data_IF_424653949633
#
_entry.id   IF_424653949633
#
_cell.length_a   1.000
_cell.length_b   1.000
_cell.length_c   1.000
_cell.angle_alpha   90.00
_cell.angle_beta   90.00
_cell.angle_gamma   90.00
#
_symmetry.space_group_name_H-M   'P 1'
#
loop_
_entity.id
_entity.type
_entity.pdbx_description
1 polymer ?
#
# COMPACT_ATOMS: atom_id res chain seq x y z
N UNK A 1 -34.58 -29.67 43.95
CA UNK A 1 -34.96 -29.38 42.97
C UNK A 1 -33.40 -28.86 41.36
N UNK A 2 -32.93 -29.21 41.05
CA UNK A 2 -32.12 -31.13 41.29
C UNK A 2 -30.56 -30.46 41.13
N UNK A 3 -30.02 -31.49 42.36
CA UNK A 3 -28.16 -31.16 41.89
C UNK A 3 -28.24 -32.45 41.39
N UNK A 4 -27.30 -32.86 40.48
CA UNK A 4 -26.91 -33.73 39.53
C UNK A 4 -25.37 -33.97 40.67
N UNK A 5 -25.40 -35.21 41.71
CA UNK A 5 -24.25 -36.14 41.97
C UNK A 5 -24.39 -37.07 41.40
N UNK A 6 -23.38 -38.00 40.85
CA UNK A 6 -23.12 -39.52 41.48
C UNK A 6 -21.53 -39.85 40.38
N UNK A 7 -21.07 -40.94 40.60
CA UNK A 7 -20.51 -41.62 41.48
C UNK A 7 -18.96 -41.52 41.77
N UNK A 8 -18.57 -42.35 42.76
CA UNK A 8 -17.10 -42.62 42.94
C UNK A 8 -17.03 -44.29 42.58
N UNK A 9 -16.16 -44.80 41.51
CA UNK A 9 -15.70 -45.91 41.64
C UNK A 9 -14.60 -46.49 40.66
N UNK A 10 -13.57 -47.38 41.47
CA UNK A 10 -12.57 -47.94 40.60
C UNK A 10 -11.30 -47.49 40.15
N UNK A 11 -10.39 -48.15 40.13
CA UNK A 11 -8.67 -47.67 39.53
C UNK A 11 -9.43 -48.98 38.73
N UNK A 12 -8.65 -48.48 36.96
CA UNK A 12 -8.00 -49.40 36.19
C UNK A 12 -6.67 -48.68 35.66
N UNK A 13 -5.71 -49.75 36.20
CA UNK A 13 -4.39 -49.27 35.48
C UNK A 13 -4.09 -48.47 33.95
N UNK A 14 -3.69 -47.70 34.00
CA UNK A 14 -3.45 -46.83 32.50
C UNK A 14 -2.13 -46.59 32.33
N UNK A 15 -1.65 -47.37 30.70
CA UNK A 15 -0.57 -46.85 30.74
C UNK A 15 -0.21 -45.63 30.43
N UNK A 16 1.81 -45.25 30.71
CA UNK A 16 1.83 -43.76 30.39
C UNK A 16 1.88 -43.58 28.85
N UNK A 17 0.87 -43.07 28.33
CA UNK A 17 1.42 -42.27 27.38
C UNK A 17 1.87 -40.76 27.95
N UNK A 18 3.04 -40.52 27.27
CA UNK A 18 3.29 -39.06 27.31
C UNK A 18 2.52 -38.42 26.53
N UNK A 19 1.91 -38.03 26.56
CA UNK A 19 1.09 -36.72 25.72
C UNK A 19 2.33 -35.31 25.90
N UNK A 20 3.20 -35.66 25.14
CA UNK A 20 4.10 -34.25 24.77
C UNK A 20 2.51 -33.11 24.13
N UNK A 21 2.08 -32.17 24.93
CA UNK A 21 2.06 -31.04 24.49
C UNK A 21 2.22 -30.26 24.02
N UNK A 22 2.73 -30.31 22.58
CA UNK A 22 3.17 -28.98 21.54
C UNK A 22 2.13 -28.04 21.54
N UNK A 23 2.65 -26.97 22.42
CA UNK A 23 1.64 -25.77 22.57
C UNK A 23 1.95 -24.99 21.31
N UNK A 24 1.33 -25.80 20.02
CA UNK A 24 1.17 -24.61 19.06
C UNK A 24 1.06 -23.47 19.40
N UNK A 25 1.89 -22.11 20.15
CA UNK A 25 1.77 -20.84 19.82
C UNK A 25 2.03 -20.58 18.13
N UNK A 26 0.93 -19.83 18.47
CA UNK A 26 0.44 -19.13 16.71
C UNK A 26 1.93 -18.48 16.85
N UNK A 27 2.33 -18.53 15.91
CA UNK A 27 3.93 -17.46 16.05
C UNK A 27 2.81 -16.14 14.77
N UNK A 28 2.84 -15.46 15.64
CA UNK A 28 2.44 -14.10 15.62
C UNK A 28 3.26 -13.03 14.51
N UNK A 29 3.27 -12.94 12.76
CA UNK A 29 3.91 -12.51 12.25
C UNK A 29 4.44 -11.01 12.61
N UNK A 30 5.56 -10.64 12.64
CA UNK A 30 6.12 -9.68 13.68
C UNK A 30 6.19 -8.58 11.85
N UNK A 31 5.61 -7.60 12.34
CA UNK A 31 5.57 -6.30 11.16
C UNK A 31 6.93 -6.04 10.73
N UNK A 32 7.30 -5.98 9.75
CA UNK A 32 8.44 -5.45 9.08
C UNK A 32 8.50 -4.07 8.99
N UNK A 33 8.93 -3.26 9.95
CA UNK A 33 9.10 -1.92 9.26
C UNK A 33 10.32 -1.54 8.64
N UNK A 34 9.99 -0.75 7.47
CA UNK A 34 11.08 0.06 6.75
C UNK A 34 11.88 1.30 7.07
N UNK A 35 12.95 1.61 6.45
CA UNK A 35 13.31 2.64 6.70
C UNK A 35 13.13 3.37 5.57
N UNK A 36 12.14 4.47 5.63
CA UNK A 36 11.77 5.59 4.77
C UNK A 36 13.54 6.63 4.62
N UNK A 37 13.96 6.55 3.39
CA UNK A 37 15.16 7.36 2.56
C UNK A 37 14.89 8.36 1.20
N UNK A 38 15.49 9.13 1.16
CA UNK A 38 15.49 9.51 -0.25
C UNK A 38 15.19 8.69 -1.47
N UNK A 39 14.02 8.69 -2.49
CA UNK A 39 14.24 7.63 -3.58
C UNK A 39 15.19 7.23 -3.78
N UNK A 40 16.30 8.75 -4.33
CA UNK A 40 17.75 8.58 -5.10
C UNK A 40 18.23 7.63 -4.47
N UNK A 41 17.87 7.60 -3.14
CA UNK A 41 19.16 6.69 -1.84
C UNK A 41 18.32 5.17 -2.56
N UNK A 42 17.05 4.82 -2.76
CA UNK A 42 16.60 3.44 -2.68
C UNK A 42 16.72 2.85 -4.61
N UNK A 43 15.97 4.17 -5.31
CA UNK A 43 16.36 3.46 -6.64
C UNK A 43 17.66 3.55 -7.41
N UNK A 44 18.79 2.95 -7.93
CA UNK A 44 19.19 2.60 -8.72
C UNK A 44 19.65 2.98 -9.96
N UNK A 45 18.71 2.70 -10.15
CA UNK A 45 18.33 1.90 -12.08
C UNK A 45 18.56 3.36 -12.68
N UNK A 46 19.45 3.24 -13.73
CA UNK A 46 20.10 4.27 -15.04
C UNK A 46 18.60 4.10 -15.54
N UNK A 47 18.04 5.14 -15.97
CA UNK A 47 17.03 6.05 -16.97
C UNK A 47 17.73 5.84 -18.42
N UNK A 48 16.71 4.98 -18.95
CA UNK A 48 17.05 4.42 -20.60
C UNK A 48 15.66 4.92 -21.30
N UNK A 49 15.77 6.12 -22.36
CA UNK A 49 14.31 5.88 -23.39
C UNK A 49 13.66 5.26 -23.80
N UNK A 50 12.80 5.46 -23.17
CA UNK A 50 11.42 4.16 -23.61
C UNK A 50 11.40 4.28 -25.23
N UNK A 51 11.60 2.98 -25.88
CA UNK A 51 11.67 2.31 -26.57
C UNK A 51 10.52 1.60 -27.08
N UNK A 52 9.07 1.46 -26.12
CA UNK A 52 7.98 0.43 -26.32
C UNK A 52 6.80 1.22 -28.08
N UNK A 53 6.43 0.53 -27.94
CA UNK A 53 5.12 0.63 -29.22
C UNK A 53 4.11 1.45 -28.68
N UNK A 54 3.28 2.46 -29.81
CA UNK A 54 1.73 3.05 -29.07
C UNK A 54 0.95 1.80 -29.33
N UNK A 55 1.23 0.44 -30.07
CA UNK A 55 0.34 -0.17 -30.30
C UNK A 55 0.37 -1.21 -28.89
N UNK A 56 0.64 -1.09 -27.43
CA UNK A 56 0.75 -2.21 -26.46
C UNK A 56 1.40 -0.76 -25.24
N UNK A 57 0.59 -0.39 -24.64
CA UNK A 57 0.85 0.82 -23.89
C UNK A 57 0.92 0.10 -22.34
N UNK A 58 1.70 -0.31 -21.48
CA UNK A 58 1.81 -0.88 -19.77
C UNK A 58 1.22 0.59 -19.22
N UNK A 59 0.29 0.24 -18.49
CA UNK A 59 -0.25 1.95 -17.77
C UNK A 59 0.13 0.97 -16.44
N UNK A 60 0.34 1.63 -15.35
CA UNK A 60 0.21 1.39 -13.58
C UNK A 60 -1.12 2.03 -13.18
N UNK A 61 -1.69 1.38 -12.23
CA UNK A 61 -2.90 1.75 -11.28
C UNK A 61 -2.56 1.30 -9.63
N UNK A 62 -3.09 1.71 -8.90
CA UNK A 62 -2.79 1.33 -7.48
C UNK A 62 -4.34 0.43 -7.14
N UNK A 63 -3.95 0.16 -5.98
CA UNK A 63 -5.07 -0.30 -5.35
C UNK A 63 -6.11 0.79 -4.76
N UNK A 64 -6.87 1.70 -5.74
CA UNK A 64 -7.65 2.71 -5.50
C UNK A 64 -8.87 2.53 -6.52
N UNK A 65 -10.43 3.06 -5.90
CA UNK A 65 -11.31 3.50 -6.43
C UNK A 65 -11.15 4.29 -7.51
N UNK A 66 -10.53 5.42 -7.74
CA UNK A 66 -10.58 6.10 -8.62
C UNK A 66 -9.66 5.74 -10.04
N UNK A 67 -9.29 4.39 -10.30
CA UNK A 67 -9.03 3.40 -11.07
C UNK A 67 -10.00 2.85 -11.83
N UNK A 68 -11.34 2.76 -11.74
CA UNK A 68 -12.40 2.13 -11.85
C UNK A 68 -12.79 2.53 -13.45
N UNK A 69 -12.76 4.15 -13.83
CA UNK A 69 -13.03 4.55 -14.92
C UNK A 69 -12.38 4.12 -15.65
N UNK A 70 -10.52 4.20 -15.54
CA UNK A 70 -9.63 3.51 -16.51
C UNK A 70 -9.71 2.15 -16.91
N UNK A 71 -10.73 1.18 -15.77
CA UNK A 71 -10.99 -0.21 -15.53
C UNK A 71 -12.01 -0.08 -16.36
N UNK A 72 -12.71 0.16 -16.37
CA UNK A 72 -14.22 0.55 -16.98
C UNK A 72 -13.75 0.77 -18.64
N UNK A 73 -12.89 1.66 -18.56
CA UNK A 73 -13.09 2.50 -20.23
C UNK A 73 -11.97 1.15 -21.33
N UNK A 74 -10.87 0.53 -20.35
CA UNK A 74 -10.98 -0.81 -21.03
C UNK A 74 -11.55 -1.91 -21.11
N UNK A 75 -12.67 -1.65 -21.17
CA UNK A 75 -13.63 -3.06 -21.20
C UNK A 75 -13.72 -3.87 -19.51
N UNK A 76 -13.34 -3.50 -18.69
CA UNK A 76 -13.07 -4.65 -16.99
C UNK A 76 -12.40 -5.04 -17.76
N UNK A 77 -10.85 -5.53 -18.22
CA UNK A 77 -10.06 -6.35 -18.59
C UNK A 77 -8.32 -5.94 -18.18
N UNK A 78 -7.80 -6.40 -18.17
CA UNK A 78 -6.35 -6.20 -18.17
C UNK A 78 -6.01 -5.57 -18.84
N UNK A 79 -5.97 -6.67 -20.45
CA UNK A 79 -5.91 -6.16 -21.75
C UNK A 79 -6.72 -5.69 -22.79
N UNK A 80 -6.42 -4.11 -23.26
CA UNK A 80 -7.79 -3.50 -23.75
C UNK A 80 -9.01 -4.48 -24.85
N UNK A 81 -9.92 -4.44 -24.21
CA UNK A 81 -11.23 -5.49 -24.83
C UNK A 81 -11.60 -4.86 -26.06
N UNK A 82 -12.15 -5.25 -27.40
CA UNK A 82 -12.45 -4.93 -28.56
C UNK A 82 -13.67 -4.07 -29.11
N UNK A 83 -14.16 -4.22 -27.60
CA UNK A 83 -15.66 -3.52 -27.66
C UNK A 83 -15.64 -2.33 -26.55
N UNK A 84 -14.38 -2.09 -25.89
CA UNK A 84 -13.97 -1.27 -24.84
C UNK A 84 -14.18 0.05 -25.46
N UNK A 85 -14.22 1.35 -24.19
CA UNK A 85 -14.06 2.47 -24.75
C UNK A 85 -12.83 2.72 -25.80
N UNK A 86 -11.91 2.46 -24.87
CA UNK A 86 -10.85 2.94 -25.04
C UNK A 86 -10.36 2.35 -26.67
N UNK A 87 -10.64 0.82 -27.01
CA UNK A 87 -10.50 0.32 -28.39
C UNK A 87 -11.34 1.20 -29.64
N UNK A 88 -12.49 1.90 -29.29
CA UNK A 88 -12.95 2.90 -30.03
C UNK A 88 -12.44 4.17 -29.92
N UNK A 89 -11.25 4.24 -29.38
CA UNK A 89 -10.42 5.78 -29.04
C UNK A 89 -8.95 5.28 -30.11
N UNK A 90 -9.26 3.63 -30.68
CA UNK A 90 -7.57 3.24 -30.96
C UNK A 90 -6.23 3.10 -29.93
N UNK A 91 -6.73 3.27 -28.62
CA UNK A 91 -6.15 2.94 -27.76
C UNK A 91 -5.91 1.42 -27.62
N UNK A 92 -4.68 0.93 -27.35
CA UNK A 92 -4.24 -0.90 -26.85
C UNK A 92 -3.47 -0.49 -25.63
N UNK A 93 -3.94 -1.14 -24.09
CA UNK A 93 -3.45 -1.04 -22.96
C UNK A 93 -3.14 -2.29 -22.33
N UNK A 94 -2.30 -2.35 -21.78
CA UNK A 94 -2.24 -3.22 -20.61
C UNK A 94 -2.03 -2.78 -19.08
N UNK A 95 -3.74 -2.67 -18.56
CA UNK A 95 -3.45 -2.37 -16.86
C UNK A 95 -2.63 -3.34 -16.24
N UNK A 96 -1.60 -2.81 -15.64
CA UNK A 96 -1.13 -3.32 -14.45
C UNK A 96 -1.06 -2.77 -12.40
N UNK A 97 -1.93 -3.32 -12.09
CA UNK A 97 -1.27 -2.88 -10.30
C UNK A 97 -0.35 -3.32 -9.89
N UNK A 98 0.74 -1.53 -9.76
CA UNK A 98 1.83 -1.46 -8.66
C UNK A 98 1.79 -0.59 -7.82
N UNK A 99 1.45 -0.89 -6.25
CA UNK A 99 1.18 -0.57 -4.90
C UNK A 99 2.44 -0.14 -4.64
N UNK A 100 3.96 -0.69 -4.66
CA UNK A 100 5.20 0.08 -4.40
C UNK A 100 5.36 1.09 -5.16
N UNK A 101 5.81 2.46 -4.78
CA UNK A 101 5.94 3.47 -5.98
C UNK A 101 7.19 3.20 -6.57
N UNK A 102 8.39 2.85 -5.48
CA UNK A 102 9.50 2.48 -5.86
C UNK A 102 9.76 1.66 -7.19
N UNK A 103 8.92 0.81 -6.88
CA UNK A 103 8.81 -0.22 -8.29
C UNK A 103 8.17 0.56 -9.34
N UNK A 104 7.24 1.03 -9.63
CA UNK A 104 6.86 2.14 -10.49
C UNK A 104 7.98 3.14 -11.07
N UNK A 105 8.36 4.21 -10.25
CA UNK A 105 9.57 4.55 -10.73
C UNK A 105 10.68 3.80 -11.37
N UNK A 106 11.03 2.65 -10.86
CA UNK A 106 12.58 1.57 -11.47
C UNK A 106 11.87 1.35 -12.60
N UNK A 107 10.28 0.84 -13.22
CA UNK A 107 9.75 0.34 -15.00
C UNK A 107 10.16 1.32 -15.84
N UNK A 108 9.24 2.68 -14.96
CA UNK A 108 9.46 4.05 -15.82
C UNK A 108 10.94 4.30 -16.27
N UNK A 109 11.82 4.06 -15.38
CA UNK A 109 13.51 4.67 -15.97
C UNK A 109 13.91 3.59 -16.80
N UNK A 110 13.23 2.21 -16.40
CA UNK A 110 13.84 1.17 -17.86
C UNK A 110 13.62 1.23 -19.06
N UNK A 111 12.42 2.13 -18.86
CA UNK A 111 11.60 2.19 -20.19
C UNK A 111 10.59 1.06 -20.31
N UNK A 112 9.83 0.61 -19.62
CA UNK A 112 9.22 -0.75 -19.10
C UNK A 112 7.53 -0.20 -19.44
N UNK A 113 7.84 1.26 -18.99
CA UNK A 113 6.40 2.24 -19.34
C UNK A 113 6.67 3.30 -19.56
N UNK A 114 6.19 4.13 -20.08
CA UNK A 114 6.22 5.60 -20.41
C UNK A 114 4.88 6.29 -19.34
N UNK A 115 4.79 5.60 -18.57
CA UNK A 115 3.36 6.02 -17.47
C UNK A 115 4.01 6.05 -15.56
N UNK A 116 3.94 7.05 -15.00
CA UNK A 116 3.60 6.83 -13.60
C UNK A 116 2.52 7.15 -13.35
N UNK A 117 1.90 6.99 -12.20
CA UNK A 117 0.53 6.52 -11.56
C UNK A 117 1.01 7.20 -10.14
N UNK A 118 0.76 8.54 -9.69
CA UNK A 118 0.88 8.36 -8.26
C UNK A 118 -0.01 10.15 -7.89
N UNK A 119 0.03 10.37 -6.73
CA UNK A 119 -0.38 11.99 -6.32
C UNK A 119 0.86 12.77 -7.25
N UNK A 120 0.47 13.98 -6.60
CA UNK A 120 1.29 14.88 -6.63
C UNK A 120 2.70 15.03 -6.00
N UNK A 121 2.30 14.70 -4.72
CA UNK A 121 3.48 14.73 -3.64
C UNK A 121 4.19 13.21 -4.21
N UNK A 122 3.73 11.95 -4.15
CA UNK A 122 4.70 10.78 -4.96
C UNK A 122 5.57 11.54 -6.41
N UNK A 123 4.67 12.31 -7.27
CA UNK A 123 5.29 12.55 -8.96
C UNK A 123 6.34 13.27 -8.07
N UNK A 124 6.11 14.30 -7.24
CA UNK A 124 7.62 15.38 -6.96
C UNK A 124 8.46 14.65 -5.98
N UNK A 125 8.44 13.29 -5.27
CA UNK A 125 9.51 12.72 -4.67
C UNK A 125 9.98 12.15 -5.81
N UNK A 126 9.73 12.06 -6.84
CA UNK A 126 10.53 11.31 -7.57
C UNK A 126 11.21 12.31 -8.85
N UNK A 127 10.88 13.22 -9.02
CA UNK A 127 11.23 14.46 -9.55
C UNK A 127 12.48 14.44 -9.65
N UNK A 128 13.12 14.43 -8.86
CA UNK A 128 15.10 14.26 -9.21
C UNK A 128 15.18 13.17 -9.59
N UNK A 129 14.90 11.78 -10.09
CA UNK A 129 15.08 10.57 -10.62
C UNK A 129 14.89 11.10 -12.02
N UNK A 130 13.59 11.36 -12.09
CA UNK A 130 13.02 11.47 -13.50
C UNK A 130 13.67 13.04 -14.57
N UNK A 131 14.08 14.07 -13.64
CA UNK A 131 14.62 15.12 -13.94
C UNK A 131 15.66 15.07 -14.69
N UNK A 132 16.46 13.87 -13.83
CA UNK A 132 18.26 13.68 -14.25
C UNK A 132 18.22 13.61 -15.82
N UNK A 133 17.18 13.31 -16.56
CA UNK A 133 17.79 12.88 -17.97
C UNK A 133 16.20 13.79 -18.72
N UNK A 134 16.28 14.23 -20.18
CA UNK A 134 15.58 14.83 -20.46
C UNK A 134 14.50 13.75 -21.09
N UNK A 135 14.52 12.46 -21.57
CA UNK A 135 13.67 12.02 -22.16
C UNK A 135 13.16 10.91 -20.99
N UNK A 136 13.31 11.23 -19.64
CA UNK A 136 12.18 11.21 -18.69
C UNK A 136 11.76 11.57 -17.67
N UNK A 137 11.97 13.32 -18.09
CA UNK A 137 11.23 14.00 -17.68
C UNK A 137 9.46 13.98 -17.51
N UNK A 138 9.00 14.13 -16.69
CA UNK A 138 7.73 13.95 -16.41
C UNK A 138 6.72 15.06 -17.02
N UNK A 139 5.72 14.64 -17.39
CA UNK A 139 4.52 15.47 -18.10
C UNK A 139 3.54 15.06 -17.55
N UNK A 140 2.68 16.41 -16.75
CA UNK A 140 1.11 15.62 -16.62
C UNK A 140 0.26 15.62 -17.40
N UNK A 141 -0.60 14.70 -18.31
CA UNK A 141 -0.92 14.12 -19.23
C UNK A 141 -2.69 14.48 -18.65
N UNK A 142 -3.22 13.60 -17.43
CA UNK A 142 -4.26 13.35 -16.95
C UNK A 142 -4.52 13.31 -15.38
N UNK A 143 -5.06 14.07 -14.79
CA UNK A 143 -5.56 13.84 -13.72
C UNK A 143 -7.14 12.88 -13.50
N UNK A 144 -6.97 11.99 -12.87
CA UNK A 144 -7.84 10.91 -12.42
C UNK A 144 -8.88 11.49 -11.62
N UNK A 145 -8.50 11.44 -10.37
CA UNK A 145 -9.51 12.20 -9.84
C UNK A 145 -8.93 13.28 -7.92
N UNK A 146 -10.07 13.55 -7.64
CA UNK A 146 -9.74 14.15 -6.11
C UNK A 146 -9.70 13.54 -4.86
N UNK A 147 -9.12 13.76 -4.45
CA UNK A 147 -8.97 13.04 -2.94
C UNK A 147 -9.68 13.71 -2.05
N UNK A 148 -11.71 13.34 -2.29
CA UNK A 148 -12.37 14.24 -1.74
C UNK A 148 -13.42 13.09 -1.29
N UNK A 149 -12.81 12.94 0.19
CA UNK A 149 -13.79 12.24 1.23
C UNK A 149 -13.40 10.71 1.27
N UNK A 150 -12.18 9.96 0.36
CA UNK A 150 -12.08 8.10 0.16
C UNK A 150 -10.98 8.71 1.50
N UNK A 151 -10.14 9.39 1.46
CA UNK A 151 -9.29 9.05 2.28
C UNK A 151 -9.63 9.32 3.57
N UNK A 152 -9.13 8.12 4.77
CA UNK A 152 -8.84 8.06 5.84
C UNK A 152 -8.13 7.86 7.14
N UNK A 153 -8.34 9.02 7.88
CA UNK A 153 -7.11 8.00 9.71
C UNK A 153 -8.04 7.50 10.05
N UNK A 154 -6.92 5.76 10.51
CA UNK A 154 -8.49 5.55 11.10
C UNK A 154 -7.14 5.34 12.73
N UNK A 155 -7.57 5.30 13.96
CA UNK A 155 -7.06 5.54 14.92
C UNK A 155 -8.01 4.31 16.50
N UNK A 156 -6.85 4.18 17.66
CA UNK A 156 -7.39 3.63 18.53
C UNK A 156 -8.30 4.89 19.65
N UNK A 157 -9.11 3.94 20.66
CA UNK A 157 -10.20 4.85 20.85
C UNK A 157 -9.26 5.59 21.82
N UNK A 158 -8.66 6.15 22.18
CA UNK A 158 -8.35 6.75 22.82
C UNK A 158 -7.38 8.09 22.14
N UNK A 159 -8.06 8.64 20.63
CA UNK A 159 -7.76 9.51 19.77
C UNK A 159 -8.94 9.62 19.18
N UNK A 160 -9.66 11.09 19.96
CA UNK A 160 -11.01 11.58 19.75
C UNK A 160 -10.88 13.02 19.01
N UNK A 161 -9.33 13.63 18.54
CA UNK A 161 -9.23 14.39 17.68
C UNK A 161 -7.98 14.74 17.27
N UNK A 162 -7.59 15.38 16.25
CA UNK A 162 -6.42 15.40 15.56
C UNK A 162 -5.37 15.90 16.32
N UNK A 163 -5.34 17.01 17.78
CA UNK A 163 -4.52 17.34 18.07
C UNK A 163 -4.33 15.88 19.30
N UNK A 164 -4.96 15.04 19.65
CA UNK A 164 -4.35 13.93 20.21
C UNK A 164 -3.31 13.20 19.62
N UNK A 165 -2.82 13.32 18.50
CA UNK A 165 -1.53 12.33 17.59
C UNK A 165 -0.77 12.82 18.04
N UNK A 166 -0.49 13.83 18.94
CA UNK A 166 1.02 14.31 19.13
C UNK A 166 1.84 13.21 19.80
N UNK A 167 2.84 12.90 19.99
CA UNK A 167 3.70 12.25 20.37
C UNK A 167 2.96 10.62 20.27
N UNK A 168 2.12 10.62 19.12
CA UNK A 168 1.60 9.25 18.73
C UNK A 168 2.54 8.21 17.65
N UNK A 169 2.53 7.24 17.51
CA UNK A 169 3.17 6.30 16.86
C UNK A 169 1.80 6.28 15.55
N UNK A 170 2.36 7.10 14.31
CA UNK A 170 1.10 6.76 13.33
C UNK A 170 1.83 5.50 12.03
N UNK A 171 1.43 4.43 11.84
CA UNK A 171 1.34 3.48 10.99
C UNK A 171 1.79 3.71 9.65
N UNK A 172 2.38 4.01 8.44
CA UNK A 172 1.84 4.90 7.00
C UNK A 172 3.08 3.84 6.36
N UNK A 173 2.07 3.60 5.04
CA UNK A 173 3.20 2.99 4.01
C UNK A 173 4.24 4.26 3.01
N UNK A 174 5.20 3.75 3.43
CA UNK A 174 6.41 4.51 2.87
C UNK A 174 6.40 4.55 1.23
N UNK A 175 6.33 6.03 1.04
CA UNK A 175 5.85 6.46 -0.60
C UNK A 175 4.83 6.57 -0.95
N UNK A 176 3.61 6.12 0.03
CA UNK A 176 2.47 5.54 -0.74
C UNK A 176 2.12 7.31 -1.22
N UNK A 177 0.98 7.05 -1.35
CA UNK A 177 -0.36 7.99 -1.90
C UNK A 177 -0.57 8.74 -0.35
N UNK A 178 -0.77 8.64 0.49
CA UNK A 178 -1.17 8.96 2.35
C UNK A 178 -0.35 10.27 2.46
N UNK A 179 1.04 10.05 2.09
CA UNK A 179 1.70 11.28 2.83
C UNK A 179 1.39 12.73 2.51
N UNK A 180 0.95 12.97 1.31
CA UNK A 180 0.48 14.19 2.01
C UNK A 180 -0.96 14.51 2.88
N UNK A 181 -1.57 13.55 3.13
CA UNK A 181 -2.95 13.62 3.38
C UNK A 181 -2.52 13.52 5.32
N UNK A 182 -1.29 12.85 5.37
CA UNK A 182 -0.91 12.97 6.77
C UNK A 182 -0.06 14.11 7.56
N UNK A 183 0.49 14.63 6.20
CA UNK A 183 1.14 15.87 6.69
C UNK A 183 0.01 17.04 6.47
N UNK A 184 -0.74 17.33 5.85
CA UNK A 184 -2.10 18.02 5.47
C UNK A 184 -2.84 18.19 7.02
N UNK A 185 -3.57 16.60 7.73
CA UNK A 185 -3.77 16.83 8.85
C UNK A 185 -3.42 17.04 10.04
N UNK A 186 -2.01 16.91 10.50
CA UNK A 186 -0.62 17.49 11.40
C UNK A 186 -0.62 18.81 10.95
N UNK A 187 -0.53 19.26 10.16
CA UNK A 187 -0.63 21.05 9.75
C UNK A 187 -1.52 21.76 9.96
N UNK A 188 -3.01 21.46 9.77
CA UNK A 188 -3.79 21.89 10.03
C UNK A 188 -4.24 22.09 11.62
N UNK A 189 -3.60 21.74 12.20
CA UNK A 189 -3.66 21.74 13.58
C UNK A 189 -2.17 21.97 14.39
N UNK A 190 -1.20 23.04 13.74
CA UNK A 190 -0.14 23.29 13.75
C UNK A 190 1.16 22.29 14.28
N UNK A 191 0.81 21.12 13.71
CA UNK A 191 2.01 19.99 14.07
C UNK A 191 2.52 19.50 12.80
N UNK A 192 3.68 19.29 13.30
CA UNK A 192 4.60 18.47 12.15
C UNK A 192 4.49 17.15 12.19
N UNK A 193 5.73 16.55 11.02
CA UNK A 193 5.91 14.67 10.97
C UNK A 193 7.21 14.76 12.51
N UNK A 194 7.69 15.64 12.83
CA UNK A 194 8.46 15.50 13.75
C UNK A 194 7.59 15.64 15.31
N UNK A 195 6.55 15.61 15.81
CA UNK A 195 5.56 15.72 16.60
C UNK A 195 5.22 14.15 16.65
N UNK A 196 5.48 13.44 15.80
CA UNK A 196 4.59 12.25 16.09
C UNK A 196 5.62 11.11 15.59
N UNK A 197 5.54 9.95 15.75
CA UNK A 197 6.69 8.95 15.64
C UNK A 197 5.85 7.57 14.39
N UNK A 198 6.51 8.06 13.44
CA UNK A 198 6.05 7.22 11.92
C UNK A 198 7.08 6.07 12.07
N UNK A 199 5.78 5.28 12.01
CA UNK A 199 6.62 4.18 11.45
C UNK A 199 5.87 3.42 9.82
N UNK A 200 7.09 3.39 8.83
CA UNK A 200 6.71 2.88 7.99
C UNK A 200 6.70 1.71 7.30
N UNK A 201 6.27 1.10 6.26
CA UNK A 201 5.72 0.10 5.86
C UNK A 201 5.65 -0.10 4.43
N UNK A 202 6.35 -1.40 3.78
CA UNK A 202 5.69 -1.53 2.39
C UNK A 202 5.06 -1.61 1.21
N UNK A 203 4.12 -2.49 2.51
CA UNK A 203 2.66 -2.46 1.72
C UNK A 203 1.39 -1.59 2.10
N UNK A 204 0.65 -1.38 0.86
CA UNK A 204 -0.37 -0.24 0.71
C UNK A 204 -1.68 -0.93 1.99
N UNK A 205 -2.23 -1.86 1.30
CA UNK A 205 -3.50 -2.21 1.21
C UNK A 205 -3.83 -4.09 1.69
N UNK A 206 -2.58 -4.45 1.45
CA UNK A 206 -2.95 -5.72 1.87
C UNK A 206 -3.23 -5.98 2.99
N UNK A 207 -4.11 -7.39 3.36
CA UNK A 207 -4.23 -7.63 4.57
C UNK A 207 -4.77 -9.29 4.89
N UNK A 208 -3.31 -9.51 4.77
CA UNK A 208 -3.02 -11.37 4.90
C UNK A 208 -2.00 -11.35 6.05
N UNK A 209 -1.93 -12.67 6.24
CA UNK A 209 -1.08 -12.59 7.86
C UNK A 209 0.33 -12.97 7.67
N UNK A 210 0.58 -12.44 6.19
CA UNK A 210 1.92 -12.48 6.17
C UNK A 210 2.40 -10.57 5.68
N UNK A 211 1.24 -9.89 5.31
CA UNK A 211 1.19 -8.73 4.89
C UNK A 211 1.64 -7.63 5.89
N UNK A 212 2.38 -6.57 5.88
CA UNK A 212 3.42 -5.42 6.26
C UNK A 212 2.60 -4.10 5.58
N UNK A 213 1.29 -3.80 6.40
CA UNK A 213 0.69 -2.68 5.86
C UNK A 213 0.35 -1.86 6.87
N UNK A 214 0.06 -0.66 6.84
CA UNK A 214 -0.69 -0.15 8.48
C UNK A 214 -2.05 -0.46 9.12
N UNK A 215 -2.82 -1.12 8.20
CA UNK A 215 -4.03 -2.03 8.93
C UNK A 215 -3.18 -3.01 9.49
N UNK A 216 -2.25 -3.83 9.30
CA UNK A 216 -1.75 -5.04 10.37
C UNK A 216 -1.06 -4.26 11.09
N UNK A 217 -0.53 -3.26 10.99
CA UNK A 217 0.47 -2.40 12.30
C UNK A 217 -0.47 -1.90 13.25
N UNK A 218 -1.66 -1.08 12.99
CA UNK A 218 -2.56 -0.76 13.97
C UNK A 218 -3.55 -1.94 14.49
N UNK A 219 -3.26 -2.96 14.26
CA UNK A 219 -3.79 -4.17 14.94
C UNK A 219 -3.01 -4.87 15.87
N UNK A 220 -1.85 -5.29 15.33
CA UNK A 220 -0.66 -6.09 15.74
C UNK A 220 0.22 -5.42 16.75
N UNK A 221 0.44 -4.20 16.25
CA UNK A 221 1.67 -3.67 17.59
C UNK A 221 0.67 -2.98 18.72
N UNK A 222 1.33 -3.64 19.73
CA UNK A 222 0.73 -3.52 21.21
C UNK A 222 0.31 -2.19 21.22
#
# INVERSE_FOLDING_TARGET
MEIHRTPRRAAVTGWILGISLLLSAPFAHAIDYVSQKPLTQLVKTQAKPWTGSPDSLKVPLIAWGGDMQTILANGNQRKTAADSIFAQKGLNLELFREDTFSKQVEAYLKGETPFLRGTVGMLNMAAELTNAQSHTEMIAIYQLTWSAGGDALVVKDNIAKPADLKGKTIALQAYGPHVDYLTTVLSSIGLSVNDVNLKWLPDLFEIDANSNSPAMALMDDP
#
